data_IF_429444383975
#
_entry.id   IF_429444383975
#
_cell.length_a   1.000
_cell.length_b   1.000
_cell.length_c   1.000
_cell.angle_alpha   90.00
_cell.angle_beta   90.00
_cell.angle_gamma   90.00
#
_symmetry.space_group_name_H-M   'P 1'
#
loop_
_entity.id
_entity.type
_entity.pdbx_description
1 polymer ?
#
# COMPACT_ATOMS: atom_id res chain seq x y z
N UNK A 1 -44.51 47.20 46.03
CA UNK A 1 -44.86 47.82 44.04
C UNK A 1 -43.22 48.39 43.79
N UNK A 2 -43.33 47.53 42.85
CA UNK A 2 -42.33 48.16 41.58
C UNK A 2 -40.92 47.85 41.38
N UNK A 3 -39.79 47.02 41.38
CA UNK A 3 -39.18 46.46 39.98
C UNK A 3 -38.27 47.88 39.78
N UNK A 4 -36.93 47.65 39.74
CA UNK A 4 -36.13 47.86 38.28
C UNK A 4 -34.61 47.56 38.68
N UNK A 5 -34.05 46.25 38.48
CA UNK A 5 -33.08 46.35 36.64
C UNK A 5 -32.08 46.52 36.83
N UNK A 6 -30.83 45.93 37.39
CA UNK A 6 -29.75 45.21 36.33
C UNK A 6 -28.88 45.63 35.66
N UNK A 7 -27.55 45.47 35.76
CA UNK A 7 -26.70 45.26 34.93
C UNK A 7 -25.64 44.69 35.74
N UNK A 8 -25.55 43.48 35.33
CA UNK A 8 -24.44 42.71 35.48
C UNK A 8 -23.90 42.93 34.22
N UNK A 9 -22.62 43.00 33.99
CA UNK A 9 -21.52 43.20 32.95
C UNK A 9 -21.01 41.62 32.83
N UNK A 10 -21.31 40.72 32.31
CA UNK A 10 -20.81 39.50 31.95
C UNK A 10 -19.62 39.31 30.94
N UNK A 11 -18.34 39.23 31.49
CA UNK A 11 -17.80 39.04 30.37
C UNK A 11 -17.31 37.36 30.24
N UNK A 12 -17.90 37.02 29.03
CA UNK A 12 -17.87 35.88 28.20
C UNK A 12 -16.60 35.66 27.51
N UNK A 13 -15.78 34.69 28.54
CA UNK A 13 -14.09 34.50 28.14
C UNK A 13 -14.95 33.17 26.81
N UNK A 14 -14.65 33.94 25.81
CA UNK A 14 -14.66 32.92 24.65
C UNK A 14 -13.54 31.72 24.72
N UNK A 15 -13.81 31.01 25.04
CA UNK A 15 -12.63 29.71 24.81
C UNK A 15 -12.28 29.12 23.55
N UNK A 16 -10.92 29.75 22.98
CA UNK A 16 -10.85 29.57 21.38
C UNK A 16 -10.66 28.20 21.64
N UNK A 17 -10.83 27.03 21.85
CA UNK A 17 -10.60 25.80 21.22
C UNK A 17 -9.96 25.58 20.14
N UNK A 18 -8.23 25.84 20.40
CA UNK A 18 -7.37 26.09 19.34
C UNK A 18 -7.14 24.25 18.82
N UNK A 19 -8.02 23.72 18.08
CA UNK A 19 -7.82 22.61 17.84
C UNK A 19 -6.45 21.89 17.55
N UNK A 20 -5.25 22.20 18.01
CA UNK A 20 -4.15 21.65 17.71
C UNK A 20 -3.92 20.31 17.00
N UNK A 21 -4.31 20.35 15.69
CA UNK A 21 -3.99 19.31 14.64
C UNK A 21 -2.42 19.16 14.37
N UNK A 22 -2.18 18.68 15.58
CA UNK A 22 -1.08 17.79 15.67
C UNK A 22 -1.01 16.56 14.48
N UNK A 23 0.26 17.37 14.25
CA UNK A 23 0.93 16.49 12.49
C UNK A 23 1.51 14.80 12.97
N UNK A 24 0.20 14.11 13.08
CA UNK A 24 0.54 12.59 13.20
C UNK A 24 1.86 12.42 12.35
N UNK A 25 3.01 12.20 12.67
CA UNK A 25 4.19 11.37 11.89
C UNK A 25 3.17 9.80 11.61
N UNK A 26 2.73 9.69 10.35
CA UNK A 26 2.39 8.52 10.07
C UNK A 26 3.74 8.16 9.28
N UNK A 27 4.61 8.14 10.11
CA UNK A 27 5.74 6.82 9.85
C UNK A 27 5.76 5.67 9.43
N UNK A 28 5.56 4.93 8.05
CA UNK A 28 5.83 3.74 7.14
C UNK A 28 6.90 3.17 7.58
N UNK A 29 7.22 2.13 8.39
CA UNK A 29 8.23 1.26 8.12
C UNK A 29 8.57 1.15 6.47
N UNK A 30 9.95 1.50 5.70
CA UNK A 30 9.95 0.86 4.86
C UNK A 30 10.82 -0.83 4.45
N UNK A 31 10.27 -1.88 4.06
CA UNK A 31 11.33 -3.00 3.53
C UNK A 31 11.18 -3.56 1.69
N UNK A 32 12.52 -3.87 2.05
CA UNK A 32 12.36 -4.51 0.26
C UNK A 32 12.39 -6.19 0.66
N UNK A 33 11.29 -6.30 -0.16
CA UNK A 33 10.75 -7.61 -0.41
C UNK A 33 11.76 -9.07 -0.73
N UNK A 34 13.01 -8.41 -1.61
CA UNK A 34 14.34 -9.36 -1.73
C UNK A 34 14.68 -9.40 -0.77
N UNK A 35 14.74 -8.73 0.46
CA UNK A 35 15.87 -8.94 1.96
C UNK A 35 14.56 -10.05 2.63
N UNK A 36 13.16 -10.28 2.44
CA UNK A 36 12.59 -10.47 3.04
C UNK A 36 11.82 -11.77 1.87
N UNK A 37 12.54 -12.29 1.06
CA UNK A 37 11.78 -13.49 0.14
C UNK A 37 11.81 -14.50 0.70
N UNK A 38 10.30 -15.12 0.53
CA UNK A 38 9.75 -16.32 1.06
C UNK A 38 9.14 -15.95 2.71
N UNK A 39 9.43 -14.94 3.14
CA UNK A 39 9.37 -14.76 4.55
C UNK A 39 7.68 -14.34 4.89
N UNK A 40 7.54 -13.84 6.37
CA UNK A 40 6.58 -13.35 6.98
C UNK A 40 6.37 -12.28 7.60
N UNK A 41 6.26 -11.41 7.09
CA UNK A 41 5.84 -9.47 7.82
C UNK A 41 4.89 -9.21 8.93
N UNK A 42 5.23 -9.12 9.75
CA UNK A 42 3.89 -8.46 10.74
C UNK A 42 3.86 -6.93 10.60
N UNK A 43 2.55 -6.55 9.87
CA UNK A 43 2.66 -5.17 10.41
C UNK A 43 1.25 -4.79 11.43
N UNK A 44 1.86 -3.45 11.68
CA UNK A 44 0.80 -3.20 12.93
C UNK A 44 0.00 -1.71 12.74
N UNK A 45 0.59 -0.82 11.76
CA UNK A 45 0.15 0.62 11.12
C UNK A 45 0.17 0.24 9.49
N UNK A 46 1.39 1.02 9.17
CA UNK A 46 1.39 0.86 7.61
C UNK A 46 2.91 0.39 7.35
N UNK A 47 3.23 -0.13 6.51
CA UNK A 47 4.04 -0.71 5.90
C UNK A 47 4.57 -0.10 4.10
N UNK A 48 5.64 0.45 3.55
CA UNK A 48 6.17 0.65 2.20
C UNK A 48 7.07 -0.73 2.28
N UNK A 49 6.06 -1.38 0.73
CA UNK A 49 6.98 -2.82 0.61
C UNK A 49 7.59 -2.59 -1.09
N UNK A 50 8.66 -2.51 -0.99
CA UNK A 50 9.41 -2.19 -2.53
C UNK A 50 10.11 -3.68 -2.61
N UNK A 51 10.19 -3.61 -4.48
CA UNK A 51 10.85 -5.01 -4.50
C UNK A 51 11.98 -5.43 -4.07
N UNK A 52 13.08 -4.30 -4.23
CA UNK A 52 14.18 -4.19 -4.90
C UNK A 52 15.11 -2.52 -4.03
N UNK A 53 16.02 -2.61 -3.47
CA UNK A 53 17.01 -1.19 -3.36
C UNK A 53 17.32 -0.63 -4.83
N UNK A 54 16.52 0.38 -5.11
CA UNK A 54 17.45 1.29 -6.58
C UNK A 54 18.62 0.78 -7.25
N UNK A 55 19.71 0.96 -6.15
CA UNK A 55 21.45 0.95 -6.85
C UNK A 55 21.26 -0.58 -6.90
N UNK A 56 20.86 -1.51 -6.58
CA UNK A 56 20.69 -2.94 -6.73
C UNK A 56 20.50 -3.15 -7.90
N UNK A 57 19.48 -2.51 -8.62
CA UNK A 57 19.44 -3.10 -10.21
C UNK A 57 20.17 -2.91 -11.42
N UNK A 58 20.41 -3.73 -12.32
CA UNK A 58 20.91 -4.14 -13.09
C UNK A 58 20.37 -3.40 -14.40
N UNK A 59 20.95 -2.88 -15.81
CA UNK A 59 20.78 -2.07 -16.85
C UNK A 59 19.98 -2.75 -17.80
N UNK A 60 20.11 -4.51 -18.14
CA UNK A 60 19.59 -5.44 -18.62
C UNK A 60 18.87 -6.63 -18.34
N UNK A 61 18.00 -7.36 -19.33
CA UNK A 61 17.26 -8.00 -18.61
C UNK A 61 17.93 -9.50 -18.63
N UNK A 62 19.67 -9.53 -19.00
CA UNK A 62 20.10 -10.56 -18.83
C UNK A 62 20.29 -11.78 -17.71
N UNK A 63 19.43 -10.78 -16.59
CA UNK A 63 19.59 -11.85 -15.47
C UNK A 63 18.75 -13.06 -15.14
N UNK A 64 19.07 -13.89 -14.08
CA UNK A 64 17.42 -14.63 -13.49
C UNK A 64 16.19 -14.35 -13.27
N UNK A 65 15.44 -15.01 -13.32
CA UNK A 65 13.89 -14.15 -12.92
C UNK A 65 13.88 -14.65 -11.43
N UNK A 66 13.76 -13.53 -11.06
CA UNK A 66 13.27 -13.35 -9.32
C UNK A 66 12.04 -14.16 -8.99
N UNK A 67 11.79 -15.08 -8.65
CA UNK A 67 10.31 -15.52 -8.03
C UNK A 67 10.66 -14.94 -6.13
N UNK A 68 9.70 -14.59 -5.87
CA UNK A 68 9.12 -13.70 -4.65
C UNK A 68 8.22 -13.58 -4.00
N UNK A 69 7.85 -14.69 -2.74
CA UNK A 69 6.79 -13.99 -1.98
C UNK A 69 6.90 -13.87 -0.97
N UNK A 70 6.10 -12.81 0.07
CA UNK A 70 6.25 -12.29 1.17
C UNK A 70 4.59 -12.46 1.71
N UNK A 71 4.38 -13.16 2.47
CA UNK A 71 3.20 -13.28 3.43
C UNK A 71 3.40 -11.90 4.68
N UNK A 72 2.21 -11.76 4.52
CA UNK A 72 1.68 -10.11 5.48
C UNK A 72 1.14 -10.74 6.37
N UNK A 73 1.13 -10.58 7.54
CA UNK A 73 0.13 -10.67 9.04
C UNK A 73 -0.21 -9.09 9.67
N UNK A 74 -1.53 -8.91 9.82
CA UNK A 74 -2.07 -7.57 10.90
C UNK A 74 -2.53 -8.17 11.79
N UNK A 75 -3.11 -7.14 12.69
CA UNK A 75 -3.64 -7.94 14.02
C UNK A 75 -5.03 -8.12 13.51
N UNK A 76 -5.18 -9.10 14.50
CA UNK A 76 -6.63 -10.32 14.28
C UNK A 76 -7.77 -9.33 13.64
N UNK A 77 -8.34 -8.08 14.60
CA UNK A 77 -9.24 -7.77 14.30
C UNK A 77 -8.78 -6.24 13.03
N UNK A 78 -8.01 -6.50 12.21
CA UNK A 78 -8.18 -5.56 11.12
C UNK A 78 -7.53 -6.60 9.74
N UNK A 79 -8.04 -5.48 8.89
CA UNK A 79 -8.08 -5.95 7.40
C UNK A 79 -7.05 -5.32 6.82
N UNK A 80 -6.66 -5.59 5.78
CA UNK A 80 -4.86 -4.80 4.95
C UNK A 80 -5.78 -4.33 3.58
N UNK A 81 -5.58 -2.55 3.48
CA UNK A 81 -5.30 -1.85 2.37
C UNK A 81 -4.03 -2.09 1.79
N UNK A 82 -4.22 -2.22 0.44
CA UNK A 82 -2.86 -1.96 -0.35
C UNK A 82 -3.62 -0.79 -1.08
N UNK A 83 -2.26 0.15 -1.32
CA UNK A 83 -2.28 0.77 -2.38
C UNK A 83 -0.77 0.76 -3.16
N UNK A 84 -1.07 0.79 -4.50
CA UNK A 84 -0.10 0.66 -5.89
C UNK A 84 0.27 1.98 -5.91
N UNK A 85 1.03 2.55 -5.12
CA UNK A 85 2.05 3.86 -5.21
C UNK A 85 3.34 4.00 -6.44
N UNK A 86 3.46 3.13 -6.90
CA UNK A 86 4.78 3.06 -8.34
C UNK A 86 4.18 1.07 -8.70
N UNK A 87 4.45 1.27 -10.08
CA UNK A 87 4.35 -0.28 -11.07
C UNK A 87 5.22 0.01 -12.05
N UNK A 88 6.06 -0.53 -11.95
CA UNK A 88 7.45 -0.78 -13.23
C UNK A 88 7.79 -1.91 -13.53
N UNK A 89 6.72 -2.95 -14.13
CA UNK A 89 6.52 -4.05 -14.49
C UNK A 89 6.41 -3.90 -16.16
N UNK A 90 7.65 -4.86 -16.77
CA UNK A 90 7.66 -4.87 -18.49
C UNK A 90 5.63 -5.11 -18.64
N UNK A 91 5.20 -4.05 -19.77
CA UNK A 91 4.00 -4.01 -20.15
C UNK A 91 3.43 -5.12 -21.57
N UNK A 92 4.67 -5.94 -21.40
CA UNK A 92 4.58 -6.82 -22.64
C UNK A 92 4.02 -7.66 -22.06
N UNK A 93 2.96 -8.18 -22.53
CA UNK A 93 1.63 -9.07 -22.12
C UNK A 93 2.12 -10.49 -22.14
N UNK A 94 3.24 -10.61 -22.97
CA UNK A 94 3.57 -12.57 -23.17
C UNK A 94 5.13 -12.60 -22.40
N UNK A 95 5.37 -11.23 -21.31
CA UNK A 95 6.53 -11.86 -20.40
C UNK A 95 5.74 -12.43 -19.21
N UNK A 96 6.49 -12.89 -18.84
CA UNK A 96 5.97 -13.59 -17.18
C UNK A 96 5.96 -13.11 -16.33
N UNK A 97 6.16 -11.92 -16.14
CA UNK A 97 6.97 -10.69 -15.30
C UNK A 97 5.69 -10.02 -14.82
N UNK A 98 5.08 -10.53 -13.83
CA UNK A 98 4.06 -9.75 -12.32
C UNK A 98 3.96 -9.70 -11.36
N UNK A 99 3.17 -8.86 -10.59
CA UNK A 99 2.75 -8.90 -9.40
C UNK A 99 1.15 -9.52 -9.03
N UNK A 100 1.06 -10.30 -8.21
CA UNK A 100 0.41 -11.12 -7.94
C UNK A 100 -0.07 -10.84 -6.34
N UNK A 101 -1.59 -10.54 -5.86
CA UNK A 101 -1.70 -10.17 -4.23
C UNK A 101 -3.36 -11.47 -3.88
N UNK A 102 -2.67 -12.18 -3.51
CA UNK A 102 -3.92 -13.12 -2.60
C UNK A 102 -3.73 -13.27 -1.22
N UNK A 103 -5.16 -13.30 -1.11
CA UNK A 103 -5.85 -13.52 0.46
C UNK A 103 -5.38 -14.41 1.09
N UNK A 104 -4.44 -13.99 2.51
CA UNK A 104 -4.19 -15.00 3.07
C UNK A 104 -4.84 -15.73 4.02
N UNK A 105 -5.70 -16.87 3.56
CA UNK A 105 -6.54 -17.60 3.53
C UNK A 105 -6.25 -19.26 3.38
N UNK A 106 -6.84 -20.30 3.59
CA UNK A 106 -6.34 -22.01 3.00
C UNK A 106 -6.51 -21.68 1.71
N UNK A 107 -7.77 -21.01 0.76
CA UNK A 107 -7.65 -20.74 -0.24
C UNK A 107 -6.56 -20.54 -1.22
N UNK A 108 -6.37 -18.91 -0.51
CA UNK A 108 -5.08 -17.97 -1.33
C UNK A 108 -6.01 -17.69 -2.35
N UNK A 109 -7.08 -16.82 -2.03
CA UNK A 109 -8.17 -16.46 -2.99
C UNK A 109 -7.31 -14.81 -3.85
N UNK A 110 -7.20 -14.94 -5.19
CA UNK A 110 -6.43 -13.82 -5.71
C UNK A 110 -7.33 -12.48 -5.71
N UNK A 111 -6.44 -11.74 -5.38
CA UNK A 111 -6.98 -10.52 -5.47
C UNK A 111 -6.96 -9.01 -6.78
N UNK A 112 -5.48 -9.91 -7.02
CA UNK A 112 -5.38 -9.12 -8.78
C UNK A 112 -6.05 -9.80 -9.90
N UNK A 113 -6.16 -9.65 -11.42
CA UNK A 113 -6.29 -10.08 -12.31
C UNK A 113 -5.28 -11.48 -12.64
N UNK A 114 -6.04 -12.23 -13.20
CA UNK A 114 -5.47 -13.17 -13.62
C UNK A 114 -3.68 -13.50 -13.68
N UNK A 115 -3.87 -13.02 -14.94
CA UNK A 115 -2.40 -12.11 -15.52
C UNK A 115 -1.62 -11.73 -14.49
N UNK A 116 -1.84 -11.04 -13.32
CA UNK A 116 -1.22 -10.29 -12.55
C UNK A 116 -1.23 -8.81 -12.87
N UNK A 117 -0.55 -8.06 -12.17
CA UNK A 117 -0.30 -6.00 -12.52
C UNK A 117 1.25 -6.17 -13.05
N UNK A 118 0.59 -5.60 -14.66
CA UNK A 118 2.21 -5.41 -14.86
C UNK A 118 1.97 -4.16 -15.65
N UNK A 119 3.16 -3.83 -16.38
CA UNK A 119 3.04 -2.01 -17.36
C UNK A 119 3.69 -1.50 -16.01
N UNK A 120 3.45 0.36 -16.37
CA UNK A 120 4.13 1.18 -15.75
C UNK A 120 3.07 2.24 -15.15
N UNK A 121 3.08 2.50 -14.04
CA UNK A 121 2.89 3.53 -13.21
C UNK A 121 3.69 4.96 -13.29
N UNK A 122 3.24 5.65 -14.37
CA UNK A 122 4.36 7.05 -14.04
C UNK A 122 3.70 8.14 -13.97
N UNK A 123 2.62 8.34 -13.60
CA UNK A 123 1.32 9.46 -13.13
C UNK A 123 0.00 8.86 -12.16
N UNK A 124 -0.58 9.50 -11.57
CA UNK A 124 -1.75 9.03 -10.80
C UNK A 124 -3.11 8.61 -11.71
N UNK A 125 -2.92 9.24 -12.62
CA UNK A 125 -4.19 9.50 -13.70
C UNK A 125 -3.81 8.32 -14.60
N UNK A 126 -2.94 7.85 -15.64
CA UNK A 126 -2.63 6.85 -17.06
C UNK A 126 -2.44 5.83 -16.27
N UNK A 127 -3.19 4.63 -15.66
CA UNK A 127 -3.12 3.63 -15.55
C UNK A 127 -4.01 2.30 -16.67
N UNK A 128 -3.47 1.40 -16.86
CA UNK A 128 -3.89 0.31 -17.74
C UNK A 128 -3.15 -1.20 -17.17
N UNK A 129 -3.97 -1.91 -16.55
CA UNK A 129 -3.88 -3.14 -15.97
C UNK A 129 -4.43 -4.22 -17.75
N UNK A 130 -5.06 -3.24 -18.24
CA UNK A 130 -5.73 -3.77 -19.92
C UNK A 130 -5.57 -2.25 -20.49
N UNK A 131 -5.57 -1.83 -22.00
CA UNK A 131 -5.22 -0.31 -22.36
C UNK A 131 -6.59 0.03 -22.11
N UNK A 132 -6.58 0.94 -21.16
CA UNK A 132 -7.52 1.94 -20.35
C UNK A 132 -8.29 1.59 -19.11
N UNK A 133 -7.27 1.17 -18.30
CA UNK A 133 -7.99 0.63 -17.15
C UNK A 133 -7.15 1.02 -16.19
N UNK A 134 -7.67 1.53 -14.83
CA UNK A 134 -6.72 2.55 -13.18
C UNK A 134 -6.53 1.13 -12.53
N UNK A 135 -5.71 0.70 -12.16
CA UNK A 135 -5.10 0.01 -10.87
C UNK A 135 -5.71 0.60 -9.78
N UNK A 136 -6.49 -0.19 -9.29
CA UNK A 136 -7.32 0.35 -8.07
C UNK A 136 -6.62 -0.28 -6.78
N UNK A 137 -6.99 0.00 -5.62
CA UNK A 137 -6.63 -0.13 -4.47
C UNK A 137 -7.33 -2.00 -4.24
N UNK A 138 -6.58 -2.35 -3.51
CA UNK A 138 -6.40 -3.53 -3.18
C UNK A 138 -7.03 -3.98 -1.46
N UNK A 139 -8.51 -4.65 -1.24
CA UNK A 139 -8.34 -4.86 0.08
C UNK A 139 -9.08 -6.09 0.46
N UNK A 140 -8.20 -6.63 1.57
CA UNK A 140 -8.37 -8.02 1.59
C UNK A 140 -9.69 -7.95 3.00
N UNK A 141 -10.31 -9.33 2.86
CA UNK A 141 -11.33 -9.57 4.08
C UNK A 141 -10.90 -10.34 5.35
N UNK A 142 -9.26 -10.95 5.34
CA UNK A 142 -9.21 -11.34 6.49
C UNK A 142 -7.67 -9.83 6.91
N UNK A 143 -6.70 -10.53 8.02
CA UNK A 143 -5.73 -9.94 8.63
C UNK A 143 -4.36 -10.41 8.15
N UNK A 144 -4.40 -10.95 6.75
CA UNK A 144 -3.37 -11.53 5.96
C UNK A 144 -3.63 -10.98 4.57
N UNK A 145 -2.26 -11.19 4.19
CA UNK A 145 -2.14 -10.91 2.67
C UNK A 145 -0.87 -11.61 2.25
N UNK A 146 -0.99 -12.09 0.69
CA UNK A 146 0.23 -12.76 0.35
C UNK A 146 0.51 -11.75 -0.81
N UNK A 147 1.62 -11.45 -0.87
CA UNK A 147 2.24 -10.66 -2.36
C UNK A 147 3.26 -11.20 -2.60
N UNK A 148 2.84 -11.82 -4.06
CA UNK A 148 3.84 -12.61 -5.22
C UNK A 148 4.55 -11.99 -6.01
N UNK A 149 5.79 -11.99 -6.59
CA UNK A 149 6.52 -11.35 -7.71
C UNK A 149 7.23 -12.18 -8.47
N UNK A 150 6.90 -12.06 -9.59
CA UNK A 150 7.76 -13.60 -10.35
C UNK A 150 8.15 -12.14 -11.49
N UNK A 151 9.63 -11.75 -12.03
CA UNK A 151 10.12 -11.05 -13.45
C UNK A 151 11.40 -11.30 -12.85
N UNK A 152 11.69 -9.76 -14.26
CA UNK A 152 13.54 -9.65 -14.31
C UNK A 152 13.55 -8.03 -14.52
N UNK A 153 13.53 -7.72 -12.71
CA UNK A 153 13.62 -6.25 -12.78
C UNK A 153 14.69 -6.06 -13.31
N UNK A 154 14.73 -4.36 -13.51
CA UNK A 154 15.90 -4.12 -14.67
C UNK A 154 15.59 -2.43 -13.47
N UNK A 155 16.56 -1.31 -14.06
CA UNK A 155 16.77 0.24 -13.65
C UNK A 155 15.53 0.66 -14.69
N UNK A 156 15.06 0.20 -15.67
CA UNK A 156 14.22 1.04 -16.20
C UNK A 156 12.60 0.43 -16.22
N UNK A 157 12.56 -0.92 -15.55
CA UNK A 157 11.11 -2.27 -15.00
C UNK A 157 11.89 -2.32 -13.58
N UNK A 158 11.55 -1.41 -12.48
CA UNK A 158 12.25 -1.82 -10.91
C UNK A 158 11.27 -2.27 -10.25
N UNK A 159 10.26 -3.06 -11.21
CA UNK A 159 9.13 -3.80 -10.00
C UNK A 159 7.98 -2.86 -9.90
N UNK A 160 8.09 -2.76 -8.41
CA UNK A 160 6.89 -2.02 -7.44
C UNK A 160 7.48 -1.43 -5.99
N UNK A 161 6.32 -0.61 -5.50
CA UNK A 161 6.26 -0.23 -4.79
C UNK A 161 4.72 0.17 -3.89
N UNK A 162 4.27 -0.28 -3.11
CA UNK A 162 2.77 -0.64 -1.93
C UNK A 162 3.36 -0.10 -1.07
N UNK A 163 1.97 0.61 -0.30
CA UNK A 163 1.64 1.10 0.79
C UNK A 163 0.69 -0.05 1.32
N UNK A 164 1.12 -0.65 2.32
CA UNK A 164 0.25 -1.31 2.99
C UNK A 164 -0.70 -1.24 4.04
N UNK A 165 -1.76 -1.19 5.15
CA UNK A 165 -2.08 -0.30 5.79
C UNK A 165 -3.17 -1.40 6.85
N UNK A 166 -2.70 -1.92 7.58
CA UNK A 166 -3.93 -2.27 8.86
C UNK A 166 -4.73 -1.85 8.93
N UNK A 167 -6.11 -1.44 8.85
CA UNK A 167 -7.42 -0.96 8.83
C UNK A 167 -8.32 -1.39 10.07
N UNK A 168 -8.87 -1.22 11.09
CA UNK A 168 -9.43 -2.03 12.64
C UNK A 168 -11.06 -2.12 11.02
N UNK A 169 -11.63 -3.29 11.18
CA UNK A 169 -12.75 -4.20 10.58
C UNK A 169 -13.87 -3.20 11.70
N UNK A 170 -14.72 -2.25 11.32
CA UNK A 170 -15.99 -2.32 11.62
C UNK A 170 -16.94 -3.11 11.39
#
# INVERSE_FOLDING_TARGET
MSRASSARTGCLAILWCICACVPVKAGYRSIYMTNHCSMVVSIEASLLLELTPPDSLGHGRGGEFLHCDVDILAPRDSRILVHVQRLGISPVSDHSDRLQLYEGSPSNTRLTPIKGLYGRLDRPLSISDIPGSKVKDYKTSSNKLKVDYLGKPTRATPGFQLIITAVQGQ
#
